data_IF_110754544824
#
_entry.id   IF_110754544824
#
_cell.length_a   1.000
_cell.length_b   1.000
_cell.length_c   1.000
_cell.angle_alpha   90.00
_cell.angle_beta   90.00
_cell.angle_gamma   90.00
#
_symmetry.space_group_name_H-M   'P 1'
#
loop_
_entity.id
_entity.type
_entity.pdbx_description
1 polymer ?
#
# COMPACT_ATOMS: atom_id res chain seq x y z
N UNK A 1 -45.74 -42.98 69.63
CA UNK A 1 -45.82 -41.42 70.23
C UNK A 1 -45.23 -41.06 69.46
N UNK A 2 -45.11 -40.04 68.93
CA UNK A 2 -43.69 -39.08 67.87
C UNK A 2 -42.72 -39.43 66.97
N UNK A 3 -42.37 -39.06 65.98
CA UNK A 3 -41.59 -38.62 64.95
C UNK A 3 -40.85 -38.31 65.36
N UNK A 4 -39.43 -37.39 65.02
CA UNK A 4 -39.15 -38.07 63.22
C UNK A 4 -37.68 -37.86 63.11
N UNK A 5 -36.86 -38.03 61.72
CA UNK A 5 -36.55 -37.09 60.84
C UNK A 5 -35.83 -37.73 59.88
N UNK A 6 -36.53 -36.34 58.80
CA UNK A 6 -36.18 -36.20 57.19
C UNK A 6 -35.01 -36.21 56.76
N UNK A 7 -34.41 -36.94 56.14
CA UNK A 7 -33.56 -36.24 54.87
C UNK A 7 -33.47 -35.27 54.39
N UNK A 8 -32.27 -34.47 54.48
CA UNK A 8 -32.30 -33.20 53.41
C UNK A 8 -31.35 -33.57 52.45
N UNK A 9 -32.09 -33.06 51.32
CA UNK A 9 -31.31 -33.27 49.50
C UNK A 9 -30.04 -32.45 49.92
N UNK A 10 -29.30 -32.88 49.47
CA UNK A 10 -27.63 -31.90 49.14
C UNK A 10 -27.64 -31.14 47.77
N UNK A 11 -28.04 -29.72 47.51
CA UNK A 11 -27.99 -29.62 46.18
C UNK A 11 -26.70 -29.03 45.82
N UNK A 12 -26.24 -30.11 45.13
CA UNK A 12 -25.07 -29.12 44.33
C UNK A 12 -25.62 -28.23 43.07
N UNK A 13 -24.29 -26.77 43.40
CA UNK A 13 -24.08 -25.88 43.08
C UNK A 13 -23.19 -26.29 41.63
N UNK A 14 -24.01 -26.66 40.91
CA UNK A 14 -22.80 -26.37 39.82
C UNK A 14 -22.95 -24.50 39.60
N UNK A 15 -21.06 -24.06 40.03
CA UNK A 15 -20.62 -23.00 39.55
C UNK A 15 -20.57 -22.84 38.27
N UNK A 16 -21.25 -22.45 37.29
CA UNK A 16 -20.74 -22.03 35.81
C UNK A 16 -19.87 -21.08 35.89
N UNK A 17 -18.96 -21.17 35.12
CA UNK A 17 -17.76 -20.07 35.50
C UNK A 17 -17.47 -19.78 33.93
N UNK A 18 -18.25 -18.52 33.77
CA UNK A 18 -18.58 -17.90 32.67
C UNK A 18 -17.74 -17.04 32.38
N UNK A 19 -16.37 -17.42 31.25
CA UNK A 19 -15.32 -17.16 30.78
C UNK A 19 -15.38 -15.98 30.03
N UNK A 20 -15.97 -14.38 30.33
CA UNK A 20 -16.49 -13.26 29.07
C UNK A 20 -15.16 -13.18 28.36
N UNK A 21 -14.99 -13.67 27.22
CA UNK A 21 -14.27 -13.35 26.71
C UNK A 21 -14.55 -11.49 26.46
N UNK A 22 -13.65 -10.84 26.96
CA UNK A 22 -13.64 -8.86 26.57
C UNK A 22 -13.05 -9.02 24.90
N UNK A 23 -14.22 -8.98 24.07
CA UNK A 23 -13.56 -8.30 22.59
C UNK A 23 -13.69 -7.13 23.08
N UNK A 24 -12.11 -7.07 22.83
CA UNK A 24 -11.59 -4.82 23.40
C UNK A 24 -12.12 -4.91 21.37
N UNK A 25 -12.77 -3.78 21.27
CA UNK A 25 -13.14 -2.94 19.97
C UNK A 25 -12.06 -2.56 19.46
N UNK A 26 -10.97 -2.90 18.34
CA UNK A 26 -10.79 -1.81 17.96
C UNK A 26 -10.73 -0.59 17.79
N UNK A 27 -10.25 0.45 18.72
CA UNK A 27 -10.64 1.92 18.15
C UNK A 27 -9.82 2.53 16.98
N UNK A 28 -10.54 3.29 16.02
CA UNK A 28 -10.10 4.03 15.21
C UNK A 28 -8.75 4.91 15.49
N UNK A 29 -7.17 4.82 15.13
CA UNK A 29 -6.25 5.82 15.00
C UNK A 29 -6.22 6.73 14.16
N UNK A 30 -6.00 7.90 14.53
CA UNK A 30 -5.63 9.29 13.94
C UNK A 30 -3.75 9.34 13.95
N UNK A 31 -3.17 9.07 12.95
CA UNK A 31 -1.70 9.42 12.65
C UNK A 31 -1.73 10.69 12.21
N UNK A 32 -1.30 11.80 13.19
CA UNK A 32 -0.96 13.09 12.81
C UNK A 32 0.42 13.17 12.38
N UNK A 33 0.55 13.11 11.34
CA UNK A 33 2.31 13.56 10.82
C UNK A 33 2.14 15.07 10.36
N UNK A 34 1.64 15.63 10.76
CA UNK A 34 1.28 17.24 10.44
C UNK A 34 2.46 18.16 11.92
N UNK A 35 2.76 17.66 12.79
CA UNK A 35 3.61 18.35 13.52
C UNK A 35 4.71 18.54 13.74
N UNK A 36 5.91 17.74 12.30
CA UNK A 36 7.23 18.21 11.97
C UNK A 36 7.78 17.16 11.42
N UNK A 37 8.87 17.22 10.55
CA UNK A 37 9.70 16.28 10.13
C UNK A 37 10.12 14.87 11.12
N UNK A 38 10.06 13.83 10.78
CA UNK A 38 10.79 12.88 11.50
C UNK A 38 9.12 12.29 12.54
N UNK A 39 8.14 12.46 12.20
CA UNK A 39 6.93 12.03 12.88
C UNK A 39 6.51 11.09 12.42
N UNK A 40 6.05 9.39 13.19
CA UNK A 40 6.07 8.44 12.44
C UNK A 40 4.67 7.97 13.52
N UNK A 41 4.02 6.69 12.62
CA UNK A 41 2.96 6.28 13.71
C UNK A 41 3.08 4.76 13.02
N UNK A 42 2.94 3.64 13.80
CA UNK A 42 2.55 2.22 13.40
C UNK A 42 0.54 1.93 13.08
N UNK A 43 0.23 1.78 11.97
CA UNK A 43 -0.78 1.23 12.33
C UNK A 43 -1.02 -0.12 11.92
N UNK A 44 -1.36 -1.40 12.42
CA UNK A 44 -1.17 -2.95 11.73
C UNK A 44 0.04 -3.26 11.72
N UNK A 45 0.18 -3.74 10.47
CA UNK A 45 1.84 -4.13 9.86
C UNK A 45 2.02 -2.88 8.93
N UNK A 46 2.06 -1.76 9.03
CA UNK A 46 2.31 -0.82 8.63
C UNK A 46 3.17 0.35 9.35
N UNK A 47 4.11 0.89 8.86
CA UNK A 47 4.79 2.24 10.05
C UNK A 47 4.34 3.53 8.67
N UNK A 48 3.81 4.79 9.00
CA UNK A 48 3.90 5.87 8.47
C UNK A 48 4.54 6.54 9.04
N UNK A 49 5.45 7.44 7.99
CA UNK A 49 6.48 8.26 8.19
C UNK A 49 6.47 9.63 7.83
N UNK A 50 7.19 11.10 8.14
CA UNK A 50 7.75 11.51 7.48
C UNK A 50 9.30 11.63 7.24
N UNK A 51 9.22 11.65 5.57
CA UNK A 51 11.44 11.09 5.39
C UNK A 51 11.91 12.20 5.91
N UNK A 52 12.91 11.58 6.83
CA UNK A 52 13.83 12.36 7.16
C UNK A 52 14.95 13.34 6.21
N UNK A 53 14.67 12.83 5.26
CA UNK A 53 15.57 13.41 4.08
C UNK A 53 14.33 14.11 3.18
N UNK A 54 14.95 15.63 2.61
CA UNK A 54 14.39 16.11 1.40
C UNK A 54 15.19 15.57 -0.46
N UNK A 55 15.20 14.38 0.06
CA UNK A 55 15.39 13.65 -1.59
C UNK A 55 14.65 13.98 -2.86
N UNK A 56 15.54 14.84 -3.09
CA UNK A 56 13.91 15.82 -4.47
C UNK A 56 13.56 14.54 -5.21
N UNK A 57 12.07 14.69 -4.82
CA UNK A 57 11.04 14.33 -5.82
C UNK A 57 10.04 15.26 -6.61
N UNK A 58 9.49 15.30 -7.72
CA UNK A 58 8.97 16.23 -8.35
C UNK A 58 8.46 15.38 -9.75
N UNK A 59 6.89 15.40 -10.55
CA UNK A 59 6.66 15.06 -11.52
C UNK A 59 7.46 14.86 -12.44
N UNK A 60 8.45 15.17 -12.99
CA UNK A 60 9.57 15.05 -14.03
C UNK A 60 10.83 14.26 -13.17
N UNK A 61 10.75 13.64 -11.99
CA UNK A 61 11.49 13.11 -11.77
C UNK A 61 10.80 11.65 -11.28
N UNK A 62 9.84 11.47 -10.59
CA UNK A 62 9.22 10.69 -10.05
C UNK A 62 8.31 9.53 -11.24
N UNK A 63 8.33 8.29 -10.95
CA UNK A 63 7.68 7.38 -11.80
C UNK A 63 6.39 7.41 -10.91
N UNK A 64 5.25 7.98 -11.28
CA UNK A 64 3.63 7.10 -10.19
C UNK A 64 3.66 6.23 -10.77
N UNK A 65 2.49 5.73 -9.55
CA UNK A 65 2.10 4.63 -10.30
C UNK A 65 0.45 4.56 -10.20
N UNK A 66 -0.23 5.94 -9.30
CA UNK A 66 -1.21 6.32 -8.63
C UNK A 66 -1.60 7.86 -8.77
N UNK A 67 -2.14 8.49 -9.73
CA UNK A 67 -2.31 10.16 -9.35
C UNK A 67 -3.48 10.38 -9.14
N UNK A 68 -4.10 11.07 -7.79
CA UNK A 68 -5.56 11.48 -8.02
C UNK A 68 -5.22 13.16 -8.11
N UNK A 69 -6.86 13.60 -8.08
CA UNK A 69 -7.24 14.90 -7.89
C UNK A 69 -8.62 15.40 -8.19
N UNK A 70 -9.09 15.80 -6.80
CA UNK A 70 -10.45 16.31 -6.66
C UNK A 70 -10.78 16.77 -5.81
N UNK A 71 -11.77 17.80 -5.09
CA UNK A 71 -12.40 18.31 -3.96
C UNK A 71 -13.80 18.24 -3.77
N UNK A 72 -14.32 18.07 -2.56
CA UNK A 72 -13.04 18.16 -1.65
C UNK A 72 -12.40 16.98 -0.44
N UNK A 73 -13.28 16.24 -1.40
CA UNK A 73 -12.63 14.34 -1.01
C UNK A 73 -12.57 13.92 -2.68
N UNK A 74 -11.11 12.63 -2.63
CA UNK A 74 -10.68 12.46 -3.88
C UNK A 74 -10.41 10.99 -3.73
N UNK A 75 -10.74 10.06 -4.79
CA UNK A 75 -10.53 8.41 -4.87
C UNK A 75 -10.06 7.67 -5.47
N UNK A 76 -9.34 6.75 -5.49
CA UNK A 76 -9.30 6.13 -6.95
C UNK A 76 -8.17 4.84 -6.65
N UNK A 77 -7.57 4.25 -7.36
CA UNK A 77 -6.91 2.92 -7.43
C UNK A 77 -6.04 3.01 -8.97
N UNK A 78 -4.85 2.32 -9.01
CA UNK A 78 -4.18 2.14 -10.10
C UNK A 78 -5.18 1.13 -11.02
N UNK A 79 -4.46 1.35 -12.00
CA UNK A 79 -5.42 0.64 -13.24
C UNK A 79 -4.26 0.96 -14.61
N UNK A 80 -4.50 -0.32 -15.29
CA UNK A 80 -4.26 -0.07 -16.54
C UNK A 80 -4.54 0.29 -17.72
N UNK A 81 -6.12 0.56 -17.24
CA UNK A 81 -7.12 1.34 -18.36
C UNK A 81 -6.59 2.31 -18.91
N UNK A 82 -6.96 3.14 -20.47
CA UNK A 82 -6.86 3.80 -21.11
C UNK A 82 -7.43 5.35 -20.28
N UNK A 83 -6.12 6.83 -21.13
CA UNK A 83 -6.62 7.20 -21.10
C UNK A 83 -8.31 7.95 -20.59
N UNK A 84 -8.44 7.75 -21.68
CA UNK A 84 -10.12 8.20 -21.91
C UNK A 84 -10.94 7.60 -21.12
N UNK A 85 -10.66 6.41 -20.45
CA UNK A 85 -11.19 5.72 -19.69
C UNK A 85 -11.23 5.57 -18.31
N UNK A 86 -10.13 6.07 -17.47
CA UNK A 86 -9.96 6.26 -16.22
C UNK A 86 -11.22 6.16 -15.35
N UNK A 87 -11.28 5.73 -13.64
CA UNK A 87 -11.90 5.78 -12.97
C UNK A 87 -12.09 6.66 -11.52
N UNK A 88 -13.02 7.10 -11.47
CA UNK A 88 -13.24 8.11 -10.17
C UNK A 88 -12.16 9.22 -10.32
N UNK A 89 -11.37 9.44 -9.45
CA UNK A 89 -11.06 11.13 -9.58
C UNK A 89 -9.12 10.46 -9.88
N UNK A 90 -8.85 9.73 -10.52
CA UNK A 90 -7.52 8.85 -11.21
C UNK A 90 -7.23 9.92 -12.24
N UNK A 91 -6.24 10.74 -12.20
CA UNK A 91 -5.93 11.63 -13.18
C UNK A 91 -4.34 10.78 -13.84
N UNK A 92 -3.85 11.53 -15.39
CA UNK A 92 -3.04 11.19 -15.95
C UNK A 92 -3.10 12.64 -16.45
N UNK A 93 -1.60 13.07 -15.45
CA UNK A 93 -1.56 14.43 -16.26
C UNK A 93 -1.03 14.58 -17.69
N UNK A 94 -1.50 15.52 -18.36
CA UNK A 94 -1.56 16.13 -19.26
C UNK A 94 -0.27 15.88 -20.29
N UNK A 95 -0.16 14.96 -21.37
CA UNK A 95 1.24 15.16 -22.23
C UNK A 95 2.35 14.18 -22.13
N UNK A 96 2.29 13.57 -21.35
CA UNK A 96 4.09 12.65 -20.59
C UNK A 96 3.08 10.97 -20.14
N UNK A 97 3.03 10.50 -21.44
CA UNK A 97 3.01 8.24 -20.65
C UNK A 97 2.97 8.49 -19.85
N UNK A 98 1.63 7.75 -18.54
CA UNK A 98 1.22 6.91 -17.80
C UNK A 98 1.87 6.97 -16.42
N UNK A 99 1.43 7.96 -15.99
CA UNK A 99 1.03 8.26 -14.05
C UNK A 99 0.44 7.20 -13.21
N UNK A 100 -0.56 7.01 -14.10
CA UNK A 100 -1.75 5.38 -13.43
C UNK A 100 -1.47 4.43 -14.38
N UNK A 101 -0.67 3.19 -13.59
CA UNK A 101 -0.87 1.64 -13.47
C UNK A 101 -0.97 0.60 -12.34
N UNK A 102 -1.18 0.16 -12.52
CA UNK A 102 -0.50 -1.39 -11.74
C UNK A 102 0.81 -1.58 -11.61
N UNK A 103 1.45 -2.52 -10.82
CA UNK A 103 2.34 -3.14 -10.48
C UNK A 103 2.86 -4.16 -10.33
N UNK A 104 3.81 -4.91 -10.72
CA UNK A 104 4.06 -6.49 -9.89
C UNK A 104 4.63 -6.05 -9.01
N UNK A 105 4.22 -7.86 -7.53
CA UNK A 105 5.06 -7.55 -6.43
C UNK A 105 7.17 -7.07 -6.57
N UNK A 106 7.12 -8.34 -7.83
CA UNK A 106 9.17 -7.96 -7.72
C UNK A 106 9.24 -6.87 -8.61
N UNK A 107 8.42 -6.06 -9.07
CA UNK A 107 9.09 -4.36 -9.41
C UNK A 107 9.45 -3.57 -7.44
N UNK A 108 8.66 -4.38 -6.75
CA UNK A 108 8.93 -3.63 -5.21
C UNK A 108 10.06 -3.63 -4.39
N UNK A 109 10.72 -2.86 -4.02
CA UNK A 109 12.03 -3.02 -3.15
C UNK A 109 11.72 -2.87 -1.95
N UNK A 110 12.32 -3.86 -1.43
CA UNK A 110 12.60 -3.88 0.49
C UNK A 110 13.63 -3.16 0.81
N UNK A 111 12.86 -2.35 2.05
CA UNK A 111 13.83 -2.05 3.16
C UNK A 111 13.82 -2.56 4.26
N UNK A 112 15.03 -2.72 5.41
CA UNK A 112 15.06 -3.66 6.58
C UNK A 112 14.84 -2.25 7.82
N UNK A 113 14.15 -2.32 8.57
CA UNK A 113 13.57 -1.52 9.87
C UNK A 113 13.35 -2.06 11.15
N UNK A 114 14.39 -2.29 11.95
CA UNK A 114 14.48 -3.23 12.90
C UNK A 114 14.12 -4.19 13.09
N UNK A 115 14.92 -4.84 12.06
CA UNK A 115 15.20 -6.59 11.89
C UNK A 115 14.15 -6.89 10.91
N UNK A 116 12.91 -6.06 10.70
CA UNK A 116 11.43 -6.36 9.99
C UNK A 116 11.90 -6.00 8.63
N UNK A 117 11.43 -6.87 7.69
CA UNK A 117 11.09 -6.28 6.13
C UNK A 117 9.83 -5.76 5.86
N UNK A 118 10.45 -4.62 4.58
CA UNK A 118 8.79 -3.94 4.74
C UNK A 118 9.08 -3.27 2.81
N UNK A 119 7.99 -3.50 2.07
CA UNK A 119 8.02 -2.43 0.49
C UNK A 119 7.57 -1.09 1.09
N UNK A 120 8.22 -0.27 0.45
CA UNK A 120 8.37 1.36 0.41
C UNK A 120 7.57 2.06 -0.88
N UNK A 121 6.30 2.91 -0.20
CA UNK A 121 5.74 3.41 -0.80
C UNK A 121 5.82 5.01 -0.28
N UNK A 122 5.65 5.94 -1.63
CA UNK A 122 5.41 7.41 -0.85
C UNK A 122 4.81 8.00 -1.67
N UNK A 123 4.34 8.93 -0.97
CA UNK A 123 3.13 10.08 -1.09
C UNK A 123 4.11 11.15 -1.50
N UNK A 124 3.71 12.14 -2.34
CA UNK A 124 3.99 13.83 -2.69
C UNK A 124 2.40 14.15 -2.75
N UNK A 125 2.13 14.80 -1.79
CA UNK A 125 1.03 15.73 -1.64
C UNK A 125 0.77 16.87 -2.21
N UNK A 126 -0.21 17.52 -3.28
CA UNK A 126 0.36 18.95 -3.28
C UNK A 126 -0.99 20.40 -2.85
N UNK A 127 -1.08 20.14 -1.73
CA UNK A 127 -2.26 21.53 -1.23
C UNK A 127 -1.56 22.46 -1.08
N UNK A 128 -2.52 23.44 -1.05
CA UNK A 128 -2.21 25.28 -0.60
C UNK A 128 -1.20 25.03 0.59
N UNK A 129 0.12 25.84 0.17
CA UNK A 129 0.86 26.48 1.00
C UNK A 129 0.87 27.75 2.09
N UNK A 130 -0.51 27.61 2.65
CA UNK A 130 -0.39 29.12 3.04
C UNK A 130 -1.28 28.61 4.81
N UNK A 131 -1.09 29.65 5.57
CA UNK A 131 -1.67 29.93 6.83
C UNK A 131 -2.85 29.30 7.50
N UNK A 132 -3.65 28.97 6.53
CA UNK A 132 -5.32 28.71 6.20
C UNK A 132 -5.34 27.25 6.25
N UNK A 133 -4.73 26.72 4.83
CA UNK A 133 -4.63 25.62 4.73
C UNK A 133 -3.18 25.01 3.88
N UNK A 134 -3.08 23.94 4.56
CA UNK A 134 -1.68 23.56 4.12
C UNK A 134 -1.95 21.34 4.64
N UNK A 135 -3.08 21.23 5.17
CA UNK A 135 -3.26 19.79 5.69
C UNK A 135 -4.19 19.18 4.39
N UNK A 136 -4.13 17.77 4.70
CA UNK A 136 -5.11 17.09 4.20
C UNK A 136 -4.96 15.52 4.80
N UNK A 137 -6.16 14.54 4.65
CA UNK A 137 -6.28 13.67 5.22
C UNK A 137 -6.15 12.45 3.96
N UNK A 138 -5.14 11.25 4.56
CA UNK A 138 -5.46 9.91 4.03
C UNK A 138 -5.96 8.86 4.53
N UNK A 139 -7.67 8.90 4.25
CA UNK A 139 -8.62 8.01 4.88
C UNK A 139 -8.53 6.51 4.44
N UNK A 140 -8.62 6.39 2.98
CA UNK A 140 -8.53 5.27 2.92
C UNK A 140 -6.59 4.85 2.05
N UNK A 141 -6.60 3.33 2.64
CA UNK A 141 -5.16 3.02 1.84
C UNK A 141 -5.65 1.57 1.80
N UNK A 142 -5.41 0.70 0.45
CA UNK A 142 -5.49 -0.75 0.63
C UNK A 142 -4.79 -1.21 -0.89
N UNK A 143 -4.14 -2.31 -0.91
CA UNK A 143 -3.56 -3.04 -1.69
C UNK A 143 -3.89 -4.74 -1.76
N UNK A 144 -4.62 -4.95 -3.05
CA UNK A 144 -4.98 -5.87 -3.36
C UNK A 144 -4.41 -7.18 -4.05
N UNK A 145 -4.32 -7.98 -4.55
CA UNK A 145 -4.09 -9.34 -5.23
C UNK A 145 -4.73 -9.29 -6.33
N UNK A 146 -4.15 -8.86 -7.74
CA UNK A 146 -4.76 -9.07 -8.90
C UNK A 146 -4.74 -10.26 -9.56
N UNK A 147 -3.39 -11.24 -9.01
CA UNK A 147 -2.86 -12.23 -9.56
C UNK A 147 -2.18 -12.30 -10.55
N UNK A 148 -1.32 -13.59 -11.27
CA UNK A 148 -0.60 -13.61 -12.45
C UNK A 148 -0.58 -13.42 -13.40
N UNK A 149 -1.61 -11.75 -13.77
CA UNK A 149 -2.06 -11.12 -14.77
C UNK A 149 -1.36 -10.39 -15.68
N UNK A 150 -1.52 -10.09 -16.50
CA UNK A 150 -0.62 -8.98 -17.69
C UNK A 150 -0.92 -7.60 -17.62
N UNK A 151 -2.31 -7.32 -17.31
CA UNK A 151 -2.61 -6.29 -17.06
C UNK A 151 -4.04 -6.20 -16.60
N UNK A 152 -4.18 -5.20 -16.37
CA UNK A 152 -5.86 -4.84 -15.00
C UNK A 152 -6.52 -3.79 -15.38
N UNK A 153 -7.22 -4.01 -16.31
CA UNK A 153 -8.35 -2.88 -17.54
C UNK A 153 -9.45 -2.23 -15.81
N UNK A 154 -9.67 -2.02 -15.13
CA UNK A 154 -10.30 -1.14 -14.47
C UNK A 154 -10.77 0.40 -14.86
N UNK A 155 -11.56 0.74 -16.17
CA UNK A 155 -11.71 1.87 -16.43
C UNK A 155 -13.41 2.07 -15.57
N UNK A 156 -13.94 3.70 -16.61
CA UNK A 156 -14.64 4.22 -16.07
C UNK A 156 -15.91 3.38 -15.42
N UNK A 157 -16.10 3.71 -14.19
CA UNK A 157 -17.62 3.32 -13.44
C UNK A 157 -17.30 1.88 -12.41
N UNK A 158 -16.05 1.40 -12.32
CA UNK A 158 -15.09 0.96 -11.59
C UNK A 158 -15.59 1.76 -10.25
N UNK A 159 -15.80 0.98 -9.17
CA UNK A 159 -15.55 2.07 -8.15
C UNK A 159 -14.78 1.22 -6.97
N UNK A 160 -14.30 2.15 -5.69
CA UNK A 160 -13.49 1.42 -4.44
C UNK A 160 -14.70 0.54 -4.38
N UNK A 161 -15.47 0.15 -4.26
CA UNK A 161 -16.50 -1.31 -3.58
C UNK A 161 -16.75 -2.60 -4.09
N UNK A 162 -15.97 -2.03 -5.58
CA UNK A 162 -15.91 -3.04 -6.18
C UNK A 162 -14.70 -3.71 -6.55
N UNK A 163 -13.67 -3.49 -5.96
CA UNK A 163 -12.07 -3.70 -5.57
C UNK A 163 -12.06 -5.30 -4.71
N UNK A 164 -13.06 -5.19 -3.75
CA UNK A 164 -13.28 -6.15 -3.08
C UNK A 164 -13.96 -6.89 -3.83
N UNK A 165 -14.67 -7.30 -4.39
CA UNK A 165 -15.24 -7.79 -5.11
C UNK A 165 -14.63 -8.90 -6.44
N UNK A 166 -13.74 -7.80 -6.90
CA UNK A 166 -12.88 -8.51 -7.88
C UNK A 166 -11.69 -9.31 -7.88
N UNK A 167 -11.31 -8.73 -6.44
CA UNK A 167 -9.91 -9.17 -6.20
C UNK A 167 -9.71 -10.05 -4.24
N UNK A 168 -10.94 -9.87 -3.77
CA UNK A 168 -11.35 -10.40 -2.39
C UNK A 168 -10.86 -9.83 -1.25
N UNK A 169 -10.81 -10.49 -0.45
CA UNK A 169 -9.57 -9.48 0.88
C UNK A 169 -8.61 -8.62 0.63
N UNK A 170 -8.49 -7.20 0.62
CA UNK A 170 -7.08 -6.62 0.34
C UNK A 170 -6.00 -7.11 1.07
N UNK A 171 -4.63 -7.37 0.86
CA UNK A 171 -3.05 -7.80 1.54
C UNK A 171 -2.95 -7.05 2.13
N UNK A 172 -3.22 -5.48 2.36
CA UNK A 172 -2.80 -4.27 3.40
C UNK A 172 -4.32 -3.75 3.69
N UNK A 173 -4.64 -3.04 4.21
CA UNK A 173 -5.69 -2.37 4.74
C UNK A 173 -5.87 -1.22 5.59
N UNK A 174 -5.72 0.20 5.65
CA UNK A 174 -5.97 1.19 7.19
C UNK A 174 -6.90 0.98 7.57
N UNK A 175 -8.07 0.46 7.25
CA UNK A 175 -9.13 0.17 8.06
C UNK A 175 -9.83 1.14 8.39
N UNK A 176 -10.34 1.68 9.42
CA UNK A 176 -10.66 2.99 9.89
C UNK A 176 -10.20 4.06 10.23
N UNK A 177 -9.06 4.06 10.40
CA UNK A 177 -7.80 4.65 10.76
C UNK A 177 -7.61 6.05 9.85
N UNK A 178 -6.58 6.92 9.82
CA UNK A 178 -6.49 8.13 9.37
C UNK A 178 -5.19 7.92 9.29
N UNK A 179 -4.74 9.15 8.39
CA UNK A 179 -3.33 9.58 8.59
C UNK A 179 -3.68 11.42 7.71
N UNK A 180 -3.36 12.09 9.06
CA UNK A 180 -2.97 13.70 8.53
C UNK A 180 -1.89 13.78 8.39
N UNK A 181 -2.07 14.74 7.17
CA UNK A 181 -0.32 15.40 6.35
C UNK A 181 -0.64 17.04 6.46
N UNK A 182 0.94 17.22 6.15
CA UNK A 182 1.01 18.65 6.55
C UNK A 182 2.07 19.08 5.18
N UNK A 183 1.65 19.76 3.77
CA UNK A 183 2.31 19.98 2.45
C UNK A 183 3.86 20.32 3.11
N UNK A 184 3.63 21.70 4.29
CA UNK A 184 4.48 22.79 4.36
C UNK A 184 5.72 21.59 5.77
N UNK A 185 5.47 20.72 5.76
CA UNK A 185 6.37 20.28 6.85
C UNK A 185 7.51 20.23 6.72
N UNK A 186 8.04 20.50 5.38
CA UNK A 186 9.36 21.36 5.62
C UNK A 186 9.71 22.44 4.71
N UNK A 187 8.84 23.15 4.57
CA UNK A 187 8.90 24.56 4.46
C UNK A 187 8.70 24.55 2.60
N UNK A 188 7.59 25.20 2.56
CA UNK A 188 6.73 25.64 1.40
C UNK A 188 7.56 25.30 0.16
N UNK A 189 6.52 24.17 -0.99
CA UNK A 189 6.62 23.80 -1.94
C UNK A 189 7.31 22.44 -2.35
N UNK A 190 5.59 22.16 -3.67
CA UNK A 190 6.14 20.51 -4.56
C UNK A 190 7.56 20.41 -4.93
N UNK A 191 7.91 19.58 -4.93
CA UNK A 191 9.49 19.14 -5.82
C UNK A 191 10.15 19.17 -4.50
N UNK A 192 10.35 19.00 -3.49
CA UNK A 192 11.40 19.07 -2.12
C UNK A 192 11.47 17.56 -1.89
N UNK A 193 10.92 16.86 -1.95
CA UNK A 193 11.00 14.98 -1.26
C UNK A 193 9.52 15.00 -0.92
N UNK A 194 9.31 13.56 -0.81
CA UNK A 194 7.95 12.27 -0.59
C UNK A 194 7.07 13.75 0.72
N UNK A 195 6.28 13.82 1.05
CA UNK A 195 5.57 14.29 2.42
C UNK A 195 5.52 13.23 3.18
N UNK A 196 5.36 12.02 2.98
CA UNK A 196 4.87 10.66 3.66
C UNK A 196 5.73 9.50 2.88
N UNK A 197 6.08 8.28 3.69
CA UNK A 197 6.74 7.19 3.69
C UNK A 197 5.59 6.08 4.47
N UNK A 198 5.19 5.34 3.21
CA UNK A 198 4.77 3.89 4.15
C UNK A 198 5.42 2.63 3.79
N UNK A 199 5.89 2.46 4.85
CA UNK A 199 6.67 1.19 4.85
C UNK A 199 5.39 -0.09 4.97
N UNK A 200 5.17 -1.31 4.16
CA UNK A 200 4.30 -1.93 4.39
C UNK A 200 4.91 -3.81 4.46
N UNK A 201 4.64 -4.03 5.69
CA UNK A 201 5.62 -5.90 6.12
C UNK A 201 5.30 -6.47 4.77
N UNK A 202 6.47 -6.45 4.15
CA UNK A 202 6.57 -8.00 3.22
C UNK A 202 6.07 -9.36 3.59
N UNK A 203 5.35 -9.51 4.97
CA UNK A 203 4.93 -11.13 5.25
C UNK A 203 3.50 -10.90 4.49
N UNK A 204 2.89 -9.27 4.59
CA UNK A 204 1.54 -9.45 3.39
C UNK A 204 1.48 -10.16 2.49
N UNK A 205 2.38 -10.18 1.87
CA UNK A 205 2.81 -10.74 0.16
C UNK A 205 3.17 -12.02 0.54
N UNK A 206 3.38 -12.72 1.36
CA UNK A 206 4.10 -13.93 1.51
C UNK A 206 3.06 -15.05 0.70
N UNK A 207 3.95 -15.90 -0.04
CA UNK A 207 2.92 -17.04 -0.89
C UNK A 207 2.96 -16.24 -2.71
N UNK A 208 3.13 -15.04 -2.73
CA UNK A 208 2.83 -14.51 -3.71
C UNK A 208 4.31 -14.91 -5.22
N UNK A 209 3.64 -14.48 -6.27
CA UNK A 209 4.63 -15.11 -7.16
C UNK A 209 5.04 -13.71 -7.24
N UNK A 210 6.42 -13.28 -7.44
CA UNK A 210 6.93 -11.89 -8.43
C UNK A 210 6.52 -11.06 -9.36
N UNK A 211 5.87 -11.82 -10.55
CA UNK A 211 4.51 -11.69 -11.47
C UNK A 211 3.33 -11.08 -11.05
N UNK A 212 2.99 -11.36 -9.90
CA UNK A 212 1.65 -11.09 -9.17
C UNK A 212 1.47 -9.44 -8.98
N UNK A 213 0.51 -9.22 -9.85
CA UNK A 213 -0.15 -7.66 -10.41
C UNK A 213 -0.70 -7.48 -8.47
N UNK A 214 -0.60 -5.89 -8.65
CA UNK A 214 -0.90 -5.07 -7.05
C UNK A 214 -2.36 -4.11 -7.86
N UNK A 215 -3.12 -3.71 -6.83
CA UNK A 215 -3.68 -2.77 -7.12
C UNK A 215 -3.90 -2.18 -5.97
N UNK A 216 -3.58 -0.77 -6.06
CA UNK A 216 -3.38 0.04 -4.91
C UNK A 216 -4.29 1.42 -4.91
N UNK A 217 -5.45 1.63 -3.78
CA UNK A 217 -6.27 1.92 -4.00
C UNK A 217 -6.05 2.89 -2.02
N UNK A 218 -6.72 4.24 -2.88
CA UNK A 218 -6.42 6.03 -1.74
C UNK A 218 -7.82 6.47 -2.07
N UNK A 219 -8.18 7.10 -0.61
CA UNK A 219 -8.57 7.89 -0.63
C UNK A 219 -8.28 9.38 0.23
N UNK A 220 -8.29 10.03 -0.04
CA UNK A 220 -7.77 11.78 0.55
C UNK A 220 -9.44 12.62 1.05
N UNK A 221 -8.74 13.02 2.00
CA UNK A 221 -10.05 14.21 2.20
C UNK A 221 -11.33 14.06 2.64
N UNK A 222 -11.61 13.39 3.62
CA UNK A 222 -12.78 13.17 4.19
C UNK A 222 -12.50 13.77 5.76
N UNK A 223 -11.51 13.70 6.35
CA UNK A 223 -10.95 14.09 7.83
C UNK A 223 -10.65 15.66 7.67
N UNK A 224 -9.56 15.79 6.40
CA UNK A 224 -9.10 17.30 6.61
C UNK A 224 -9.11 17.48 4.82
N UNK A 225 -9.57 18.07 4.19
CA UNK A 225 -10.57 18.05 2.89
C UNK A 225 -9.30 18.60 1.59
N UNK A 226 -9.07 17.91 0.57
CA UNK A 226 -8.16 18.03 -0.35
C UNK A 226 -8.51 19.35 -1.20
N UNK A 227 -7.79 20.63 -1.49
CA UNK A 227 -8.00 21.48 -2.32
C UNK A 227 -7.30 22.14 -3.13
N UNK A 228 -6.37 21.12 -3.79
CA UNK A 228 -5.21 21.54 -5.07
C UNK A 228 -4.90 20.83 -5.70
N UNK A 229 -3.25 20.58 -5.55
CA UNK A 229 -3.12 19.57 -7.16
C UNK A 229 -2.99 18.29 -7.58
N UNK A 230 -2.32 17.66 -7.41
CA UNK A 230 -2.09 16.21 -7.86
C UNK A 230 -1.32 15.35 -6.58
N UNK A 231 -1.78 14.64 -6.10
CA UNK A 231 -1.15 13.31 -5.11
C UNK A 231 -1.05 12.28 -5.71
N UNK A 232 0.43 12.28 -6.09
CA UNK A 232 1.31 11.23 -6.40
C UNK A 232 1.97 10.10 -5.14
N UNK A 233 1.34 9.05 -5.93
CA UNK A 233 2.37 7.74 -4.92
C UNK A 233 3.21 7.05 -6.06
N UNK A 234 4.34 6.78 -5.80
CA UNK A 234 5.22 6.00 -5.92
C UNK A 234 6.01 5.28 -5.17
N UNK A 235 6.76 4.13 -5.59
CA UNK A 235 7.56 3.17 -4.58
C UNK A 235 9.26 3.00 -5.21
N UNK A 236 9.99 2.65 -3.89
CA UNK A 236 10.95 1.96 -4.39
C UNK A 236 11.17 0.65 -4.87
N UNK A 237 11.89 1.26 -6.12
CA UNK A 237 11.80 -0.15 -7.25
C UNK A 237 12.91 -1.09 -6.69
N UNK A 238 12.60 -2.73 -6.80
CA UNK A 238 13.66 -3.50 -6.56
C UNK A 238 14.78 -3.00 -7.00
N UNK A 239 16.18 -3.52 -6.61
CA UNK A 239 17.08 -4.00 -7.41
C UNK A 239 16.89 -4.38 -8.69
N UNK A 240 17.22 -4.32 -10.10
CA UNK A 240 17.31 -5.48 -11.22
C UNK A 240 18.48 -6.32 -10.30
N UNK A 241 18.24 -7.29 -10.53
CA UNK A 241 18.93 -8.28 -9.84
C UNK A 241 19.39 -8.78 -11.51
N UNK A 242 20.88 -8.62 -11.78
CA UNK A 242 21.46 -9.29 -13.26
C UNK A 242 21.56 -10.44 -13.39
N UNK A 243 20.56 -11.05 -14.49
CA UNK A 243 20.09 -12.54 -14.68
C UNK A 243 21.80 -12.83 -14.66
N UNK A 244 22.07 -14.19 -12.99
CA UNK A 244 23.39 -14.09 -12.87
C UNK A 244 24.09 -15.27 -14.90
N UNK A 245 24.60 -14.63 -15.09
CA UNK A 245 25.60 -14.88 -16.43
C UNK A 245 25.82 -16.48 -16.38
N UNK A 246 25.45 -17.06 -15.26
CA UNK A 246 25.11 -18.74 -15.56
C UNK A 246 24.04 -18.66 -16.78
N UNK A 247 22.79 -18.34 -17.32
CA UNK A 247 22.26 -18.87 -17.70
C UNK A 247 23.02 -18.46 -19.83
N UNK A 248 23.55 -17.28 -19.85
CA UNK A 248 24.56 -16.97 -20.88
C UNK A 248 25.55 -17.83 -20.93
N UNK A 249 26.28 -18.63 -19.82
CA UNK A 249 27.48 -19.42 -19.68
C UNK A 249 26.99 -20.87 -19.69
N UNK A 250 25.26 -21.12 -19.63
CA UNK A 250 24.79 -22.27 -19.93
C UNK A 250 24.63 -22.42 -21.67
N UNK A 251 24.14 -21.44 -22.15
CA UNK A 251 24.13 -21.34 -23.75
C UNK A 251 25.25 -21.33 -24.26
N UNK A 252 26.13 -20.94 -23.96
CA UNK A 252 27.73 -20.88 -24.73
C UNK A 252 27.91 -22.06 -24.42
N UNK A 253 27.91 -22.79 -23.13
CA UNK A 253 28.06 -23.95 -22.94
C UNK A 253 27.59 -25.24 -23.84
N UNK A 254 26.28 -25.41 -24.07
CA UNK A 254 25.65 -26.11 -24.45
C UNK A 254 25.82 -26.06 -26.49
N UNK A 255 26.26 -24.44 -26.73
CA UNK A 255 26.96 -24.54 -27.89
C UNK A 255 28.00 -25.16 -28.54
N UNK A 256 28.91 -24.59 -27.57
CA UNK A 256 30.03 -25.19 -27.27
C UNK A 256 30.48 -26.87 -27.51
N UNK A 257 29.59 -27.58 -26.80
CA UNK A 257 29.68 -29.21 -26.88
C UNK A 257 29.14 -29.56 -27.96
N UNK A 258 27.80 -28.79 -28.75
CA UNK A 258 27.62 -29.27 -30.23
C UNK A 258 29.16 -28.72 -31.07
N UNK A 259 29.33 -27.65 -31.42
CA UNK A 259 30.54 -27.29 -32.26
C UNK A 259 31.61 -28.41 -32.05
N UNK A 260 31.71 -28.89 -30.69
CA UNK A 260 32.83 -29.97 -30.02
C UNK A 260 32.57 -31.47 -31.08
N UNK A 261 30.91 -31.92 -30.74
CA UNK A 261 30.69 -33.22 -30.82
C UNK A 261 30.26 -32.95 -32.88
N UNK A 262 30.26 -32.05 -32.95
CA UNK A 262 30.86 -32.02 -35.20
C UNK A 262 31.77 -32.44 -35.64
N UNK A 263 33.25 -31.45 -34.64
CA UNK A 263 34.20 -31.54 -35.38
C UNK A 263 34.81 -32.81 -35.45
N UNK A 264 34.06 -33.91 -34.14
CA UNK A 264 34.72 -35.32 -33.88
C UNK A 264 33.95 -36.15 -35.14
N UNK A 265 32.94 -36.02 -36.32
CA UNK A 265 32.52 -36.91 -36.85
C UNK A 265 32.51 -36.53 -38.46
N UNK A 266 33.49 -35.57 -38.54
CA UNK A 266 34.23 -35.44 -40.04
C UNK A 266 35.59 -35.57 -39.88
#
# INVERSE_FOLDING_TARGET
MKTPNGLKPLAICLGALALSLSTTAAQAVTCDLTSGVGGSCTIGDAIYENPNNATIVGSGVIDPFLTLQHTPTESGFSTDAATNNLPLDVKRAEGNNQFTRTFTLGQLGAVTVGGNSYYQFFLDINEPANVTKSGISLDLLKIYNAGQVASVNLGAGTTLADLQTLFGNPLYSLGANNVLLNYNVFGSGSGKGADMDVLISTSLFSGLAADSRLVFASTFGNADPSQAGFEEWFFRKGQAVPEPGSISLLGLGLAGLVAARRRRTA
#
